data_IF_113735305473
#
_entry.id   IF_113735305473
#
_cell.length_a   1.000
_cell.length_b   1.000
_cell.length_c   1.000
_cell.angle_alpha   90.00
_cell.angle_beta   90.00
_cell.angle_gamma   90.00
#
_symmetry.space_group_name_H-M   'P 1'
#
loop_
_entity.id
_entity.type
_entity.pdbx_description
1 polymer ?
#
# COMPACT_ATOMS: atom_id res chain seq x y z
N UNK A 1 -20.24 -30.04 2.17
CA UNK A 1 -18.88 -30.16 0.57
C UNK A 1 -18.70 -28.87 1.01
N UNK A 2 -17.08 -29.73 1.10
CA UNK A 2 -16.56 -28.31 1.30
C UNK A 2 -15.97 -28.04 -0.17
N UNK A 3 -15.69 -26.29 -0.71
CA UNK A 3 -15.89 -25.73 -1.77
C UNK A 3 -14.63 -25.65 -2.01
N UNK A 4 -14.14 -26.39 -3.07
CA UNK A 4 -12.52 -25.67 -3.54
C UNK A 4 -12.29 -24.38 -3.61
N UNK A 5 -11.69 -23.51 -2.63
CA UNK A 5 -11.67 -22.32 -2.86
C UNK A 5 -10.20 -22.25 -3.19
N UNK A 6 -9.86 -22.21 -4.62
CA UNK A 6 -8.94 -21.82 -5.72
C UNK A 6 -8.35 -20.56 -5.64
N UNK A 7 -7.19 -19.93 -6.38
CA UNK A 7 -7.03 -18.74 -6.54
C UNK A 7 -7.80 -18.00 -7.46
N UNK A 8 -8.33 -18.66 -8.42
CA UNK A 8 -9.60 -18.21 -9.05
C UNK A 8 -10.60 -18.15 -9.11
N UNK A 9 -11.00 -18.98 -7.92
CA UNK A 9 -12.65 -18.64 -6.87
C UNK A 9 -12.13 -18.04 -6.13
N UNK A 10 -11.46 -17.20 -5.68
CA UNK A 10 -11.11 -16.40 -4.54
C UNK A 10 -11.28 -14.82 -5.69
N UNK A 11 -11.11 -15.05 -6.94
CA UNK A 11 -11.25 -14.11 -7.64
C UNK A 11 -12.09 -13.29 -8.41
N UNK A 12 -13.40 -15.07 -8.04
CA UNK A 12 -14.54 -14.96 -8.59
C UNK A 12 -15.25 -14.63 -7.76
N UNK A 13 -15.40 -15.09 -6.46
CA UNK A 13 -16.01 -14.67 -5.41
C UNK A 13 -16.47 -12.96 -4.75
N UNK A 14 -15.21 -12.26 -5.04
CA UNK A 14 -14.98 -11.12 -5.10
C UNK A 14 -15.81 -10.19 -6.09
N UNK A 15 -16.60 -10.84 -6.83
CA UNK A 15 -17.66 -10.25 -7.67
C UNK A 15 -18.81 -10.88 -7.44
N UNK A 16 -19.09 -11.31 -6.50
CA UNK A 16 -20.81 -11.45 -6.05
C UNK A 16 -21.00 -11.64 -4.57
N UNK A 17 -20.71 -10.50 -4.15
CA UNK A 17 -22.23 -10.02 -2.77
C UNK A 17 -21.64 -8.89 -2.26
N UNK A 18 -23.03 -7.72 -2.28
CA UNK A 18 -22.99 -6.39 -1.16
C UNK A 18 -22.06 -6.44 0.06
N UNK A 19 -21.16 -6.82 0.86
CA UNK A 19 -20.30 -6.29 1.60
C UNK A 19 -19.36 -5.77 1.01
N UNK A 20 -19.53 -3.95 1.05
CA UNK A 20 -18.32 -3.50 0.54
C UNK A 20 -17.26 -3.60 1.57
N UNK A 21 -16.79 -4.59 1.52
CA UNK A 21 -15.50 -4.49 1.99
C UNK A 21 -14.50 -4.20 0.54
N UNK A 22 -12.97 -3.25 0.81
CA UNK A 22 -12.39 -3.30 0.25
C UNK A 22 -10.86 -4.36 0.65
N UNK A 23 -11.22 -5.41 -0.21
CA UNK A 23 -9.97 -6.69 0.83
C UNK A 23 -8.79 -6.13 -0.17
N UNK A 24 -7.87 -6.69 0.77
CA UNK A 24 -6.37 -6.16 0.56
C UNK A 24 -5.68 -7.73 0.21
N UNK A 25 -5.15 -8.00 -0.20
CA UNK A 25 -3.89 -8.72 -0.60
C UNK A 25 -2.53 -7.93 -0.27
N UNK A 26 -1.75 -9.26 0.55
CA UNK A 26 -0.29 -8.40 0.99
C UNK A 26 0.19 -9.92 1.59
N UNK A 27 1.80 -10.11 1.21
CA UNK A 27 2.40 -10.42 1.97
C UNK A 27 3.33 -10.37 3.24
N UNK A 28 3.92 -11.49 3.99
CA UNK A 28 4.44 -11.03 5.11
C UNK A 28 5.63 -11.78 4.61
N UNK A 29 6.83 -11.24 5.86
CA UNK A 29 8.74 -11.25 5.49
C UNK A 29 8.92 -12.45 5.24
N UNK A 30 7.69 -14.06 5.13
CA UNK A 30 8.50 -15.03 4.76
C UNK A 30 7.58 -15.61 3.84
N UNK A 31 6.81 -14.99 2.61
CA UNK A 31 6.53 -14.50 1.61
C UNK A 31 4.77 -15.76 1.81
N UNK A 32 4.75 -15.36 2.84
CA UNK A 32 3.10 -16.08 3.04
C UNK A 32 2.08 -14.95 2.71
N UNK A 33 0.90 -15.14 2.01
CA UNK A 33 0.10 -14.78 1.30
C UNK A 33 -1.08 -14.63 1.80
N UNK A 34 -1.41 -13.63 2.12
CA UNK A 34 -3.21 -13.26 2.99
C UNK A 34 -3.61 -12.16 1.88
N UNK A 35 -4.92 -12.56 2.07
CA UNK A 35 -6.48 -11.92 1.70
C UNK A 35 -7.11 -11.76 2.97
N UNK A 36 -6.97 -10.09 3.19
CA UNK A 36 -7.67 -9.47 4.26
C UNK A 36 -8.96 -8.91 3.58
N UNK A 37 -10.32 -8.50 5.18
CA UNK A 37 -11.04 -8.45 4.53
C UNK A 37 -12.27 -9.19 3.53
N UNK A 38 -11.55 -10.07 2.77
CA UNK A 38 -12.72 -10.91 1.77
C UNK A 38 -13.64 -11.08 2.36
N UNK A 39 -15.09 -11.04 2.09
CA UNK A 39 -16.02 -11.11 2.69
C UNK A 39 -16.28 -11.35 4.41
N UNK A 40 -15.73 -10.20 5.32
CA UNK A 40 -15.43 -10.12 6.31
C UNK A 40 -14.62 -10.89 6.81
N UNK A 41 -13.47 -11.54 6.57
CA UNK A 41 -12.70 -13.13 6.89
C UNK A 41 -11.28 -12.64 6.30
N UNK A 42 -10.35 -13.05 7.35
CA UNK A 42 -8.65 -12.68 6.74
C UNK A 42 -8.30 -14.46 6.31
N UNK A 43 -7.76 -14.72 5.00
CA UNK A 43 -7.23 -16.19 5.32
C UNK A 43 -5.91 -15.70 4.76
N UNK A 44 -4.97 -16.83 5.31
CA UNK A 44 -3.50 -17.31 5.10
C UNK A 44 -3.58 -18.28 4.08
N UNK A 45 -3.10 -17.96 2.74
CA UNK A 45 -2.93 -19.07 1.58
C UNK A 45 -1.50 -20.15 2.40
N UNK A 46 -0.54 -19.74 3.03
CA UNK A 46 0.86 -19.84 3.57
C UNK A 46 1.74 -19.50 2.30
N UNK A 47 2.56 -20.10 1.75
CA UNK A 47 3.82 -19.82 0.58
C UNK A 47 3.44 -20.48 -0.64
N UNK A 48 4.12 -19.95 -1.53
CA UNK A 48 3.48 -20.12 -2.78
C UNK A 48 4.08 -21.57 -3.11
N UNK A 49 4.69 -22.54 -2.87
CA UNK A 49 4.60 -24.45 -3.06
C UNK A 49 3.38 -24.65 -2.13
N UNK A 50 2.41 -23.73 -1.17
CA UNK A 50 1.32 -24.51 -0.60
C UNK A 50 0.16 -24.45 -1.39
N UNK A 51 0.27 -22.95 -1.53
CA UNK A 51 -0.94 -22.32 -2.28
C UNK A 51 -1.55 -22.85 -3.79
N UNK A 52 0.09 -22.79 -4.17
CA UNK A 52 -0.40 -23.54 -6.08
C UNK A 52 -0.66 -25.37 -5.70
N UNK A 53 -0.10 -26.10 -4.60
CA UNK A 53 0.02 -27.51 -4.59
C UNK A 53 -1.56 -28.05 -3.81
N UNK A 54 -2.73 -26.73 -4.49
CA UNK A 54 -4.05 -27.29 -3.67
C UNK A 54 -4.09 -27.08 -2.17
N UNK A 55 -3.49 -26.69 -1.18
CA UNK A 55 -3.74 -26.71 0.16
C UNK A 55 -4.79 -25.44 0.00
N UNK A 56 -5.76 -25.70 1.06
CA UNK A 56 -6.90 -25.02 1.24
C UNK A 56 -6.16 -23.38 2.07
N UNK A 57 -6.40 -22.09 1.66
CA UNK A 57 -6.55 -21.05 3.02
C UNK A 57 -7.11 -21.15 4.28
N UNK A 58 -6.43 -21.07 4.88
CA UNK A 58 -6.52 -20.93 6.24
C UNK A 58 -7.47 -19.87 7.06
N UNK A 59 -8.37 -19.93 7.04
CA UNK A 59 -9.25 -19.12 7.99
C UNK A 59 -8.68 -18.51 9.34
N UNK A 60 -7.76 -17.05 9.44
CA UNK A 60 -7.45 -16.77 10.76
C UNK A 60 -7.75 -15.23 11.27
N UNK A 61 -8.95 -15.21 11.17
CA UNK A 61 -10.05 -13.89 11.31
C UNK A 61 -9.94 -14.05 12.78
N UNK A 62 -9.48 -12.84 13.12
CA UNK A 62 -9.29 -12.36 15.01
C UNK A 62 -9.84 -11.10 15.18
N UNK A 63 -9.92 -10.90 16.23
CA UNK A 63 -10.59 -9.10 16.71
C UNK A 63 -9.71 -8.22 16.27
N UNK A 64 -9.89 -6.87 16.49
CA UNK A 64 -8.73 -6.07 16.22
C UNK A 64 -8.35 -5.57 14.65
N UNK A 65 -8.94 -6.58 13.45
CA UNK A 65 -8.72 -6.11 12.47
C UNK A 65 -9.89 -5.21 11.95
N UNK A 66 -9.24 -4.07 11.15
CA UNK A 66 -10.61 -2.99 10.34
C UNK A 66 -11.53 -3.46 10.11
N UNK A 67 -12.65 -3.05 10.11
CA UNK A 67 -13.78 -3.44 9.10
C UNK A 67 -13.73 -3.63 7.24
N UNK A 68 -12.31 -3.30 7.19
CA UNK A 68 -12.27 -3.14 5.28
C UNK A 68 -13.09 -2.54 4.69
N UNK A 69 -13.98 -1.78 5.47
CA UNK A 69 -14.97 -0.58 4.50
C UNK A 69 -14.50 0.66 3.92
N UNK A 70 -13.69 1.02 4.57
CA UNK A 70 -12.76 1.96 3.75
C UNK A 70 -13.30 2.23 2.39
N UNK A 71 -12.69 3.75 1.78
CA UNK A 71 -13.01 3.64 0.23
C UNK A 71 -11.21 4.06 0.01
N UNK A 72 -11.03 3.01 -0.95
CA UNK A 72 -9.54 3.37 -1.05
C UNK A 72 -8.52 2.24 0.03
N UNK A 73 -8.80 1.42 0.64
CA UNK A 73 -8.12 0.35 1.68
C UNK A 73 -6.92 0.27 1.47
N UNK A 74 -5.62 0.46 1.21
CA UNK A 74 -4.44 0.05 0.75
C UNK A 74 -3.49 -0.78 1.90
N UNK A 75 -2.54 -1.82 1.52
CA UNK A 75 -1.84 -2.52 2.79
C UNK A 75 -0.34 -2.69 2.05
N UNK A 76 0.32 -2.50 3.02
CA UNK A 76 1.79 -2.41 2.59
C UNK A 76 2.60 -3.39 4.01
N UNK A 77 3.42 -3.69 3.21
CA UNK A 77 4.26 -4.95 3.87
C UNK A 77 5.70 -3.98 4.48
N UNK A 78 5.19 -3.94 5.87
CA UNK A 78 7.10 -3.72 6.28
C UNK A 78 7.57 -4.98 7.21
N UNK A 79 8.28 -4.93 6.28
CA UNK A 79 9.25 -6.24 5.65
C UNK A 79 10.11 -6.30 7.38
N UNK A 80 10.65 -5.56 7.68
CA UNK A 80 11.46 -5.70 8.66
C UNK A 80 10.76 -6.24 10.32
N UNK A 81 9.66 -5.38 10.07
CA UNK A 81 9.21 -5.46 11.41
C UNK A 81 8.20 -7.21 11.18
N UNK A 82 8.30 -7.67 9.99
CA UNK A 82 7.03 -8.46 9.47
C UNK A 82 5.57 -8.13 9.87
N UNK A 83 5.47 -7.31 9.74
CA UNK A 83 3.88 -6.60 10.16
C UNK A 83 3.22 -6.32 8.43
N UNK A 84 2.25 -6.50 8.48
CA UNK A 84 0.71 -5.57 7.53
C UNK A 84 0.48 -4.56 7.98
N UNK A 85 0.46 -3.15 7.24
CA UNK A 85 0.17 -2.30 7.66
C UNK A 85 -1.44 -1.79 6.44
N UNK A 86 -2.19 -1.60 7.30
CA UNK A 86 -3.51 -1.32 6.58
C UNK A 86 -3.99 0.41 6.54
N UNK A 87 -4.12 0.74 5.74
CA UNK A 87 -4.53 2.42 5.81
C UNK A 87 -5.79 2.39 4.81
N UNK A 88 -6.28 3.25 5.71
CA UNK A 88 -8.34 3.42 5.43
C UNK A 88 -9.04 2.07 4.92
N UNK A 89 -8.63 1.54 6.26
CA UNK A 89 -9.45 0.46 6.23
C UNK A 89 -10.76 0.52 7.11
N UNK A 90 -10.84 1.47 7.56
CA UNK A 90 -12.01 1.79 8.45
C UNK A 90 -12.42 3.52 8.19
N UNK A 91 -13.92 3.06 7.56
CA UNK A 91 -14.72 4.50 7.46
C UNK A 91 -14.81 5.25 8.51
N UNK A 92 -14.79 4.20 9.72
CA UNK A 92 -15.01 5.34 10.98
C UNK A 92 -14.00 5.99 11.79
N UNK A 93 -12.40 5.81 11.30
CA UNK A 93 -11.23 5.76 11.82
C UNK A 93 -10.39 5.97 10.56
N UNK A 94 -10.83 6.72 9.16
CA UNK A 94 -9.94 7.25 8.22
C UNK A 94 -8.74 6.75 8.14
N UNK A 95 -8.17 7.75 9.13
CA UNK A 95 -6.90 8.08 9.69
C UNK A 95 -5.84 7.28 10.66
N UNK A 96 -6.44 6.01 10.74
CA UNK A 96 -5.73 5.11 11.89
C UNK A 96 -5.36 4.65 11.11
N UNK A 97 -3.79 3.96 11.68
CA UNK A 97 -3.32 2.69 10.69
C UNK A 97 -3.27 1.14 11.51
N UNK A 98 -4.37 -0.05 10.81
CA UNK A 98 -4.06 -0.89 11.26
C UNK A 98 -2.98 -1.74 11.08
N UNK A 99 -2.12 -2.63 11.78
CA UNK A 99 -1.22 -3.05 11.81
C UNK A 99 -1.85 -4.74 12.45
N UNK A 100 -1.30 -5.78 11.74
CA UNK A 100 -1.33 -7.18 11.92
C UNK A 100 0.31 -7.83 11.69
N UNK A 101 0.60 -7.96 13.21
CA UNK A 101 1.90 -8.65 13.38
C UNK A 101 1.90 -10.36 12.72
N UNK A 102 2.54 -10.59 12.02
CA UNK A 102 2.62 -11.78 11.09
C UNK A 102 3.57 -13.15 12.56
N UNK A 103 4.12 -12.56 13.17
CA UNK A 103 4.91 -13.07 14.20
C UNK A 103 3.74 -13.20 15.38
N UNK A 104 3.11 -12.91 15.78
CA UNK A 104 2.26 -12.96 16.72
C UNK A 104 1.15 -12.91 16.14
N UNK A 105 0.80 -13.25 14.93
CA UNK A 105 -0.82 -13.57 14.75
C UNK A 105 -1.39 -12.72 15.21
N UNK A 106 -1.82 -11.22 15.48
CA UNK A 106 -2.67 -10.30 16.25
C UNK A 106 -3.11 -8.89 15.35
N UNK A 107 -4.24 -8.19 15.64
CA UNK A 107 -4.56 -7.33 15.40
C UNK A 107 -4.55 -6.07 16.23
N UNK A 108 -3.82 -4.99 15.51
CA UNK A 108 -3.93 -3.82 16.25
C UNK A 108 -4.27 -2.65 15.70
N UNK A 109 -5.17 -1.75 16.24
CA UNK A 109 -5.38 -0.05 15.84
C UNK A 109 -4.47 0.87 16.24
N UNK A 110 -3.49 1.72 15.91
CA UNK A 110 -2.50 2.49 15.95
C UNK A 110 -3.58 4.16 15.96
N UNK A 111 -3.73 5.04 16.53
CA UNK A 111 -4.28 5.98 16.69
C UNK A 111 -3.48 6.84 16.55
N UNK A 112 -3.87 7.97 15.49
CA UNK A 112 -2.82 8.78 15.29
C UNK A 112 -3.37 10.62 14.73
N UNK A 113 -2.86 11.36 15.20
CA UNK A 113 -3.34 12.31 14.98
C UNK A 113 -2.86 13.10 13.55
N UNK A 114 -4.17 13.69 12.41
CA UNK A 114 -4.33 13.44 11.23
C UNK A 114 -3.43 15.30 10.93
N UNK A 115 -3.63 16.05 11.76
CA UNK A 115 -2.95 17.80 11.36
C UNK A 115 -3.41 17.91 10.47
N UNK A 116 -4.54 17.82 10.00
CA UNK A 116 -4.95 18.68 8.47
C UNK A 116 -4.87 17.06 7.29
N UNK A 117 -4.35 16.21 7.51
CA UNK A 117 -4.26 15.45 6.63
C UNK A 117 -5.83 14.13 6.26
N UNK A 118 -6.52 14.04 5.44
CA UNK A 118 -7.80 13.02 5.63
C UNK A 118 -7.06 12.50 4.49
N UNK A 119 -6.53 10.76 4.98
CA UNK A 119 -5.97 9.54 4.17
C UNK A 119 -6.98 9.01 3.29
N UNK A 120 -8.24 9.13 3.62
CA UNK A 120 -9.60 8.58 2.94
C UNK A 120 -9.74 9.00 1.97
N UNK A 121 -9.06 10.39 1.52
CA UNK A 121 -9.14 10.92 0.15
C UNK A 121 -7.84 11.26 -0.03
N UNK A 122 -6.83 10.66 0.40
CA UNK A 122 -4.86 10.76 0.02
C UNK A 122 -4.36 8.90 -0.99
N UNK A 123 -4.01 9.41 -1.29
CA UNK A 123 -2.68 8.57 -1.74
C UNK A 123 -1.46 8.27 -1.50
N UNK A 124 -1.07 7.26 -0.85
CA UNK A 124 -0.28 6.69 0.39
C UNK A 124 1.06 5.85 -0.19
N UNK A 125 2.18 5.70 0.43
CA UNK A 125 3.02 4.45 -0.03
C UNK A 125 4.00 4.12 1.55
N UNK A 126 4.35 3.18 1.81
CA UNK A 126 4.94 3.02 2.98
C UNK A 126 6.51 2.92 2.15
N UNK A 127 7.82 3.81 3.00
CA UNK A 127 9.14 3.72 2.64
C UNK A 127 9.56 2.14 3.10
N UNK A 128 9.69 1.24 2.19
CA UNK A 128 10.61 0.12 2.60
C UNK A 128 11.43 -0.01 4.10
N UNK A 129 12.72 1.08 4.05
CA UNK A 129 13.95 1.18 4.66
C UNK A 129 13.86 1.81 5.63
N UNK A 130 12.90 2.95 6.25
CA UNK A 130 12.40 3.79 7.64
C UNK A 130 11.19 3.43 7.90
N UNK A 131 10.23 2.56 7.12
CA UNK A 131 9.57 2.23 7.99
C UNK A 131 8.36 3.70 7.62
N UNK A 132 8.14 4.67 7.22
CA UNK A 132 7.72 6.10 6.95
C UNK A 132 6.90 5.96 6.24
N UNK A 133 5.37 6.03 6.31
CA UNK A 133 4.43 6.23 5.47
C UNK A 133 4.11 7.98 5.00
N UNK A 134 4.23 7.71 3.56
CA UNK A 134 4.31 9.08 2.92
C UNK A 134 2.28 9.32 2.36
N UNK A 135 2.26 10.41 2.14
CA UNK A 135 0.86 10.14 1.28
C UNK A 135 0.43 11.87 0.38
N UNK A 136 -0.21 11.84 0.13
CA UNK A 136 -0.29 12.91 -1.36
C UNK A 136 -1.64 12.89 -0.75
N UNK A 137 -2.30 14.61 0.01
CA UNK A 137 -3.77 14.92 0.10
C UNK A 137 -3.74 16.08 -0.09
N UNK A 138 -4.53 16.69 -1.35
CA UNK A 138 -4.67 17.72 -1.82
C UNK A 138 -3.72 18.28 -1.95
N UNK A 139 -2.86 18.45 -2.84
CA UNK A 139 -1.72 19.19 -2.68
C UNK A 139 -0.51 19.18 -1.88
N UNK A 140 -0.80 18.86 -0.94
CA UNK A 140 0.65 18.62 0.25
C UNK A 140 0.85 17.50 0.21
N UNK A 141 2.47 17.65 0.57
CA UNK A 141 2.91 15.95 1.09
C UNK A 141 2.81 15.51 2.42
N UNK A 142 2.40 14.69 2.90
CA UNK A 142 2.47 14.52 4.29
C UNK A 142 3.26 12.80 4.98
N UNK A 143 4.16 12.69 6.27
CA UNK A 143 4.54 11.70 6.77
C UNK A 143 4.11 11.52 7.54
N UNK A 144 3.97 9.96 8.00
CA UNK A 144 4.01 9.31 9.40
C UNK A 144 5.07 8.42 9.54
N UNK A 145 5.98 8.56 10.59
CA UNK A 145 6.61 7.82 11.05
C UNK A 145 6.20 6.86 12.05
N UNK A 146 6.24 5.39 11.98
CA UNK A 146 5.84 4.34 12.12
C UNK A 146 6.95 3.29 13.01
N UNK A 147 8.12 3.73 13.14
CA UNK A 147 9.47 3.58 13.44
C UNK A 147 9.62 1.88 13.53
N UNK A 148 9.29 0.98 14.54
CA UNK A 148 9.92 -0.86 14.25
C UNK A 148 8.22 -0.81 14.81
N UNK A 149 7.25 -0.17 14.93
CA UNK A 149 5.64 -0.66 15.58
C UNK A 149 5.25 -1.99 14.71
N UNK A 150 5.23 -3.21 15.67
CA UNK A 150 4.10 -4.23 15.01
C UNK A 150 2.95 -4.44 15.71
N UNK A 151 2.72 -3.75 16.38
CA UNK A 151 1.59 -3.56 17.52
C UNK A 151 1.56 -1.73 17.54
N UNK A 152 -0.04 -1.60 18.47
CA UNK A 152 0.06 -0.10 18.25
C UNK A 152 -0.31 -0.08 20.08
N UNK A 153 0.76 1.44 20.32
CA UNK A 153 1.31 1.77 21.35
C UNK A 153 -0.64 2.72 22.02
N UNK A 154 0.21 3.01 23.18
CA UNK A 154 -0.99 3.79 24.12
C UNK A 154 -1.33 5.27 23.37
N UNK A 155 -0.30 6.08 22.98
CA UNK A 155 0.21 7.62 22.21
C UNK A 155 -0.23 7.05 20.83
N UNK A 156 -0.51 8.43 20.49
CA UNK A 156 -0.97 8.97 18.61
C UNK A 156 0.06 9.56 18.28
N UNK A 157 -0.02 8.67 17.34
CA UNK A 157 1.37 9.54 15.99
C UNK A 157 0.98 10.22 15.18
N UNK A 158 1.52 11.45 15.48
CA UNK A 158 0.87 12.51 14.77
C UNK A 158 1.88 12.51 13.36
N UNK A 159 0.63 12.61 12.02
CA UNK A 159 1.20 13.12 10.98
C UNK A 159 2.06 14.32 10.68
N UNK A 160 2.59 14.12 9.80
CA UNK A 160 3.53 15.81 9.95
C UNK A 160 3.42 16.12 8.69
N UNK A 161 3.35 17.60 8.31
CA UNK A 161 2.79 18.61 6.72
C UNK A 161 4.81 18.51 6.42
N UNK A 162 4.83 18.10 5.48
CA UNK A 162 6.22 18.16 4.63
C UNK A 162 6.21 19.37 3.71
N UNK A 163 5.01 19.77 3.46
CA UNK A 163 4.25 21.51 2.82
C UNK A 163 4.28 20.67 1.42
N UNK A 164 3.74 21.86 0.22
CA UNK A 164 3.17 21.41 -0.71
C UNK A 164 3.78 20.66 -1.77
N UNK A 165 3.21 19.97 -2.60
CA UNK A 165 3.64 19.36 -3.70
C UNK A 165 3.37 20.65 -4.62
N UNK A 166 4.13 20.14 -5.79
CA UNK A 166 4.33 21.26 -7.12
C UNK A 166 3.14 20.61 -8.18
N UNK A 167 2.28 20.11 -7.60
CA UNK A 167 0.76 19.38 -8.21
C UNK A 167 -0.16 20.52 -7.47
N UNK A 168 -1.20 20.74 -8.22
CA UNK A 168 -2.42 21.48 -7.41
C UNK A 168 -3.41 19.93 -6.71
N UNK A 169 -4.19 20.47 -6.25
CA UNK A 169 -5.23 19.47 -5.19
C UNK A 169 -6.14 18.61 -6.20
N UNK A 170 -6.12 18.84 -7.71
CA UNK A 170 -6.44 17.71 -8.47
C UNK A 170 -5.79 16.71 -8.61
N UNK A 171 -4.88 16.54 -8.58
CA UNK A 171 -3.98 15.74 -9.18
C UNK A 171 -4.17 14.39 -8.05
N UNK A 172 -4.67 13.23 -9.23
CA UNK A 172 -5.36 11.71 -8.49
C UNK A 172 -3.94 10.99 -8.67
N UNK A 173 -2.93 10.89 -7.88
CA UNK A 173 -1.33 10.55 -7.59
C UNK A 173 -1.10 9.11 -8.00
N UNK A 174 -0.55 8.34 -9.16
CA UNK A 174 -0.07 7.27 -9.16
C UNK A 174 1.47 7.51 -8.52
N UNK A 175 1.85 6.61 -7.68
CA UNK A 175 3.19 6.31 -6.65
C UNK A 175 3.63 5.47 -6.54
N UNK A 176 5.42 5.52 -7.00
CA UNK A 176 6.23 3.95 -6.89
C UNK A 176 7.29 4.29 -5.71
N UNK A 177 7.75 3.34 -5.49
CA UNK A 177 9.10 3.22 -4.45
C UNK A 177 9.79 2.46 -5.14
N UNK A 178 11.02 3.59 -5.05
CA UNK A 178 12.42 2.72 -5.65
C UNK A 178 13.60 3.50 -4.71
N UNK A 179 14.73 2.35 -4.07
CA UNK A 179 15.22 3.01 -2.82
C UNK A 179 14.58 4.19 -1.97
N UNK A 180 15.70 5.09 -2.24
CA UNK A 180 15.03 6.06 -0.94
C UNK A 180 13.90 7.58 -2.20
N UNK A 181 13.37 7.08 -2.83
CA UNK A 181 12.17 8.01 -3.86
C UNK A 181 10.93 7.00 -4.25
N UNK A 182 10.31 8.36 -4.05
CA UNK A 182 8.92 8.24 -4.46
C UNK A 182 8.86 8.90 -5.80
N UNK A 183 8.00 8.13 -6.98
CA UNK A 183 7.98 8.51 -7.87
C UNK A 183 6.33 8.69 -8.30
N UNK A 184 6.40 10.04 -9.21
CA UNK A 184 5.13 10.03 -9.54
C UNK A 184 4.69 10.39 -10.69
N UNK A 185 3.69 9.28 -11.34
CA UNK A 185 3.16 8.90 -12.86
C UNK A 185 2.09 10.01 -12.80
N UNK A 186 1.75 9.73 -14.29
CA UNK A 186 1.12 10.92 -14.85
C UNK A 186 0.66 12.01 -14.07
N UNK A 187 1.83 12.73 -13.88
CA UNK A 187 1.71 14.46 -13.49
C UNK A 187 1.31 15.33 -14.51
N UNK A 188 0.62 16.39 -14.26
CA UNK A 188 0.01 17.66 -15.51
C UNK A 188 1.47 17.85 -15.99
N UNK A 189 1.23 17.92 -17.43
CA UNK A 189 2.46 18.22 -18.22
C UNK A 189 4.06 17.89 -17.89
N UNK A 190 3.81 16.46 -17.63
CA UNK A 190 5.05 15.54 -17.39
C UNK A 190 4.75 14.50 -19.07
N UNK A 191 5.46 14.57 -20.02
CA UNK A 191 4.87 13.73 -20.73
C UNK A 191 5.56 12.69 -20.57
N UNK A 192 4.79 11.25 -21.25
CA UNK A 192 4.99 10.26 -21.07
C UNK A 192 6.63 9.69 -21.09
N UNK A 193 6.81 8.50 -20.32
CA UNK A 193 8.29 8.19 -19.73
C UNK A 193 8.99 9.03 -18.67
N UNK A 194 8.74 10.39 -18.61
CA UNK A 194 9.44 10.87 -17.53
C UNK A 194 8.35 10.71 -16.29
N UNK A 195 9.05 10.72 -14.86
CA UNK A 195 8.58 11.11 -13.84
C UNK A 195 9.01 12.28 -12.77
N UNK A 196 8.00 12.77 -11.69
CA UNK A 196 8.56 13.82 -10.64
C UNK A 196 8.90 13.07 -9.61
N UNK A 197 10.02 13.22 -8.79
CA UNK A 197 10.37 12.08 -8.09
C UNK A 197 10.62 13.35 -6.75
N UNK A 198 10.11 12.58 -5.38
CA UNK A 198 9.91 12.85 -4.04
C UNK A 198 11.69 12.28 -3.39
N UNK A 199 12.38 13.10 -3.02
CA UNK A 199 13.45 12.38 -2.38
C UNK A 199 13.02 12.18 -0.72
N UNK A 200 12.94 10.93 -0.22
CA UNK A 200 12.48 10.63 1.36
C UNK A 200 13.40 11.00 2.21
N UNK A 201 14.81 11.39 1.88
CA UNK A 201 15.70 11.54 3.15
C UNK A 201 15.85 13.33 3.53
N UNK A 202 15.68 13.56 2.33
CA UNK A 202 15.52 15.27 2.66
C UNK A 202 14.28 16.05 2.56
N UNK A 203 12.96 14.76 2.46
CA UNK A 203 11.23 15.59 2.38
C UNK A 203 11.34 16.67 1.11
N UNK A 204 11.96 16.24 0.38
CA UNK A 204 11.99 17.24 -0.83
C UNK A 204 11.78 16.31 -2.61
N UNK A 205 10.43 17.42 -3.43
CA UNK A 205 10.37 17.15 -5.07
C UNK A 205 12.00 17.23 -5.47
N UNK A 206 12.23 16.81 -6.43
CA UNK A 206 13.17 17.48 -7.63
C UNK A 206 12.75 18.25 -8.28
N UNK A 207 13.48 18.85 -8.71
CA UNK A 207 13.10 20.47 -9.35
C UNK A 207 12.32 20.26 -10.53
N UNK A 208 12.84 19.29 -10.83
CA UNK A 208 12.75 18.72 -12.09
C UNK A 208 11.97 16.94 -12.78
N UNK A 209 11.30 16.74 -13.54
CA UNK A 209 10.73 15.47 -13.89
C UNK A 209 12.11 15.03 -14.55
N UNK A 210 12.51 13.19 -13.94
CA UNK A 210 13.39 12.86 -14.89
C UNK A 210 12.75 11.66 -15.36
N UNK A 211 13.59 11.31 -16.81
CA UNK A 211 13.41 10.49 -17.96
C UNK A 211 13.62 9.05 -17.70
N UNK A 212 12.64 7.72 -17.79
CA UNK A 212 12.92 6.45 -17.72
C UNK A 212 13.11 5.66 -19.09
N UNK A 213 13.83 6.08 -20.07
CA UNK A 213 13.80 5.36 -21.07
C UNK A 213 13.71 4.01 -21.08
N UNK A 214 12.66 3.60 -21.57
CA UNK A 214 12.63 1.47 -21.48
C UNK A 214 13.08 1.35 -23.04
N UNK A 215 13.65 0.12 -23.12
CA UNK A 215 14.60 -0.60 -24.15
C UNK A 215 13.32 -0.64 -25.21
N UNK A 216 12.00 -1.01 -25.04
CA UNK A 216 10.97 -0.51 -25.71
C UNK A 216 9.63 -0.13 -25.25
N UNK A 217 9.13 1.02 -25.71
CA UNK A 217 8.06 1.95 -25.40
C UNK A 217 8.60 2.90 -24.00
N UNK A 218 7.21 3.44 -23.75
CA UNK A 218 7.66 4.71 -22.62
C UNK A 218 6.35 4.32 -21.55
N UNK A 219 6.68 4.40 -20.82
CA UNK A 219 5.78 4.40 -18.91
C UNK A 219 4.73 5.77 -19.63
N UNK A 220 3.52 5.46 -20.31
CA UNK A 220 2.33 5.71 -20.33
C UNK A 220 2.21 7.25 -18.96
N UNK A 221 2.12 8.43 -19.57
CA UNK A 221 1.24 9.60 -18.62
C UNK A 221 -0.19 9.69 -18.69
N UNK A 222 -0.73 8.32 -18.13
CA UNK A 222 -1.89 8.01 -17.59
C UNK A 222 -2.37 7.57 -16.27
N UNK A 223 -3.78 7.55 -15.87
CA UNK A 223 -4.18 7.34 -14.34
C UNK A 223 -3.63 5.57 -14.46
N UNK A 224 -3.48 4.84 -12.95
CA UNK A 224 -3.17 3.43 -13.23
C UNK A 224 -2.72 2.92 -11.45
N UNK A 225 -2.18 1.79 -11.80
CA UNK A 225 -1.84 1.61 -10.20
C UNK A 225 -0.31 1.10 -10.47
N UNK A 226 0.40 0.78 -9.35
CA UNK A 226 1.80 0.71 -9.51
C UNK A 226 1.79 -0.58 -8.63
N UNK A 227 2.91 -1.31 -8.72
CA UNK A 227 3.56 -2.30 -7.91
C UNK A 227 5.48 -2.06 -7.76
N UNK A 228 5.93 -2.08 -6.63
CA UNK A 228 7.27 -1.85 -6.64
C UNK A 228 7.92 -3.79 -6.17
N UNK A 229 8.30 -3.93 -6.46
CA UNK A 229 9.57 -5.19 -6.80
C UNK A 229 10.51 -5.16 -6.17
N UNK A 230 11.23 -5.20 -4.71
CA UNK A 230 12.15 -5.64 -4.48
C UNK A 230 13.21 -6.49 -4.60
N UNK A 231 14.28 -6.19 -5.41
CA UNK A 231 15.15 -7.30 -5.87
C UNK A 231 15.71 -7.54 -4.52
N UNK A 232 16.68 -8.93 -4.80
CA UNK A 232 17.61 -9.89 -3.77
C UNK A 232 18.72 -9.02 -4.00
N UNK A 233 19.04 -8.23 -4.93
CA UNK A 233 20.55 -7.86 -5.30
C UNK A 233 20.51 -6.45 -5.66
N UNK A 234 21.86 -5.74 -5.27
CA UNK A 234 22.19 -4.69 -4.74
C UNK A 234 23.05 -3.53 -5.71
N UNK A 235 22.42 -3.93 -7.21
CA UNK A 235 22.42 -3.02 -8.18
C UNK A 235 21.67 -2.42 -9.00
N UNK A 236 20.60 -2.35 -8.89
CA UNK A 236 19.42 -1.86 -8.58
C UNK A 236 18.07 -2.33 -8.15
N UNK A 237 17.67 -2.16 -7.12
CA UNK A 237 17.03 -3.27 -5.53
C UNK A 237 15.60 -3.19 -6.08
N UNK A 238 14.89 -2.66 -7.17
CA UNK A 238 13.86 -2.47 -7.49
C UNK A 238 13.10 -2.25 -9.04
N UNK A 239 12.08 -3.52 -9.42
CA UNK A 239 11.30 -3.08 -10.41
C UNK A 239 10.21 -2.35 -10.27
N UNK A 240 9.78 -1.74 -11.22
CA UNK A 240 8.03 -1.27 -11.23
C UNK A 240 7.48 -1.98 -12.13
N UNK A 241 6.13 -2.55 -11.81
CA UNK A 241 5.19 -2.51 -12.82
C UNK A 241 4.02 -1.52 -12.87
N UNK A 242 4.24 -1.21 -13.84
CA UNK A 242 2.70 -0.26 -14.24
C UNK A 242 1.64 -0.84 -14.69
N UNK A 243 0.72 -0.41 -14.17
CA UNK A 243 -0.52 -0.99 -14.64
C UNK A 243 -1.69 0.12 -15.19
N UNK A 244 -1.77 0.31 -16.39
CA UNK A 244 -2.70 1.37 -16.59
C UNK A 244 -4.03 1.09 -16.44
N UNK A 245 -4.93 1.61 -15.79
CA UNK A 245 -6.44 1.60 -15.60
C UNK A 245 -7.01 1.45 -16.99
N UNK A 246 -6.89 0.70 -17.24
CA UNK A 246 -8.49 0.48 -18.35
C UNK A 246 -9.94 0.50 -17.88
N UNK A 247 -10.07 2.31 -18.51
CA UNK A 247 -11.73 2.66 -18.54
C UNK A 247 -12.11 2.73 -20.22
#
# INVERSE_FOLDING_TARGET
MAHLLTLVALYFLSVSQTVLGSPCIAFDANWNLYALGLNGKDYNASTQDKWTGGNMATDFTAAGRPPFDGPNTTCYLSQFQNAIYVMNGDTQNPNSIYMYDATALTWSQQATTPGGIDVGSSTCILDHDTNVGYCLAAGEMWFLNLQSLKAAQSEPIAWTDVGPAPYGPNYNPVMALADNHIYFIDVPNVPAGSMDIFVIHYSFFQPQPQEYPLPSGTIPATHGKTASLFQPTSVCPFDHLFFSSCF
#
